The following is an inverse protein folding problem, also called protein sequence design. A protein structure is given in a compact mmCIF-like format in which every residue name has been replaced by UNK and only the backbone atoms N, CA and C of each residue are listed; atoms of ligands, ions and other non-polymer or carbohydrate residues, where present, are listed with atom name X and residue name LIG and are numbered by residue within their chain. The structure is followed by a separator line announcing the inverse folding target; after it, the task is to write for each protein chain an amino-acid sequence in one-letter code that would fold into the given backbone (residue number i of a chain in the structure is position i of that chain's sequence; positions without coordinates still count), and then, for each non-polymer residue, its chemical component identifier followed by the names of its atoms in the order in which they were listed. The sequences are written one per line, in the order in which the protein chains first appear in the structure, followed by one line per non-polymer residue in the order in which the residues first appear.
data_IF_598092967876
#
_entry.id   IF_598092967876
#
_cell.length_a   1.000
_cell.length_b   1.000
_cell.length_c   1.000
_cell.angle_alpha   90.00
_cell.angle_beta   90.00
_cell.angle_gamma   90.00
#
_symmetry.space_group_name_H-M   'P 1'
#
loop_
_entity.id
_entity.type
_entity.pdbx_description
1 polymer ?
#
# COMPACT_ATOMS: atom_id res chain seq x y z
N UNK A 1 -4.83 -9.98 1.47
CA UNK A 1 -3.91 -10.13 2.81
C UNK A 1 -5.06 -10.26 4.50
N UNK A 2 -5.96 -10.41 4.25
CA UNK A 2 -7.18 -10.48 5.40
C UNK A 2 -7.37 -12.29 5.56
N UNK A 3 -7.30 -12.50 4.26
CA UNK A 3 -7.68 -14.35 4.56
C UNK A 3 -6.85 -15.02 4.47
N UNK A 4 -5.58 -14.38 3.74
CA UNK A 4 -4.41 -15.40 4.19
C UNK A 4 -3.48 -15.79 5.81
N UNK A 5 -3.92 -14.09 6.44
CA UNK A 5 -3.67 -14.34 7.85
C UNK A 5 -4.50 -14.82 8.51
N UNK A 6 -6.47 -14.94 8.38
CA UNK A 6 -6.88 -16.07 8.66
C UNK A 6 -7.31 -17.23 8.35
N UNK A 7 -6.49 -17.72 7.56
CA UNK A 7 -6.54 -19.40 7.09
C UNK A 7 -4.47 -19.16 8.27
N UNK A 8 -4.23 -18.28 8.31
CA UNK A 8 -3.03 -18.76 8.92
C UNK A 8 -3.32 -18.59 10.76
N UNK A 9 -4.60 -18.60 10.67
CA UNK A 9 -4.74 -18.47 12.55
C UNK A 9 -5.04 -17.16 13.21
N UNK A 10 -4.80 -16.29 12.44
CA UNK A 10 -4.58 -14.82 13.48
C UNK A 10 -6.34 -14.27 13.39
N UNK A 11 -6.40 -13.71 13.95
CA UNK A 11 -7.69 -12.94 14.32
C UNK A 11 -7.22 -11.10 13.39
N UNK A 12 -8.18 -10.83 12.65
CA UNK A 12 -7.48 -9.40 11.89
C UNK A 12 -8.87 -8.74 11.88
N UNK A 13 -8.77 -7.18 11.99
CA UNK A 13 -9.87 -6.43 11.83
C UNK A 13 -9.05 -5.52 10.84
N UNK A 14 -10.01 -5.33 9.74
CA UNK A 14 -9.73 -3.81 8.88
C UNK A 14 -10.47 -2.86 9.33
N UNK A 15 -9.76 -1.69 8.90
CA UNK A 15 -10.35 -0.26 9.41
C UNK A 15 -9.85 0.35 7.96
N UNK A 16 -10.81 2.02 7.97
CA UNK A 16 -10.44 2.49 7.05
C UNK A 16 -9.72 3.70 8.76
N UNK A 17 -8.67 4.62 8.03
CA UNK A 17 -7.49 5.30 8.59
C UNK A 17 -8.78 6.51 8.48
N UNK A 18 -9.75 6.47 7.72
CA UNK A 18 -9.99 8.16 7.77
C UNK A 18 -11.67 7.98 8.75
N UNK A 19 -11.86 6.85 8.67
CA UNK A 19 -13.13 6.47 9.58
C UNK A 19 -12.99 5.82 11.27
N UNK A 20 -12.49 6.55 12.34
CA UNK A 20 -12.26 5.80 13.69
C UNK A 20 -11.73 4.92 13.57
N UNK A 21 -10.28 4.53 12.95
CA UNK A 21 -9.46 3.53 12.93
C UNK A 21 -9.50 3.12 14.65
N UNK A 22 -9.46 1.79 14.93
CA UNK A 22 -9.58 1.11 16.20
C UNK A 22 -7.63 1.39 16.59
N UNK A 23 -8.01 1.35 18.19
CA UNK A 23 -6.35 2.08 18.99
C UNK A 23 -5.64 1.04 18.38
N UNK A 24 -4.09 0.62 18.59
CA UNK A 24 -3.04 0.10 17.90
C UNK A 24 -2.80 -1.08 19.81
N UNK A 25 -3.22 -0.66 20.32
CA UNK A 25 -2.87 -1.02 22.26
C UNK A 25 -3.55 -1.95 22.43
N UNK A 26 -4.62 -2.47 21.42
CA UNK A 26 -5.95 -3.63 21.50
C UNK A 26 -4.77 -4.47 20.58
N UNK A 27 -4.17 -4.37 19.91
CA UNK A 27 -3.07 -5.31 19.05
C UNK A 27 -2.06 -5.88 19.05
N UNK A 28 -1.56 -7.00 18.50
CA UNK A 28 -0.35 -7.64 18.61
C UNK A 28 0.75 -7.12 17.42
N UNK A 29 -0.13 -6.75 16.18
CA UNK A 29 0.68 -6.39 14.90
C UNK A 29 -0.46 -5.23 14.22
N UNK A 30 0.18 -5.04 13.17
CA UNK A 30 -0.44 -3.85 12.51
C UNK A 30 0.27 -3.49 11.08
N UNK A 31 -0.75 -3.90 9.70
CA UNK A 31 0.01 -3.69 8.76
C UNK A 31 -1.17 -1.99 8.28
N UNK A 32 -0.46 -1.55 7.56
CA UNK A 32 -0.58 -0.33 7.18
C UNK A 32 -0.92 -0.37 5.71
N UNK A 33 -2.20 0.50 5.29
CA UNK A 33 -1.46 0.14 3.79
C UNK A 33 -2.05 1.81 3.17
N UNK A 34 -1.14 1.86 2.23
CA UNK A 34 -2.15 3.32 1.71
C UNK A 34 -1.68 3.50 -0.18
N UNK A 35 -2.47 3.77 -0.50
CA UNK A 35 -2.39 4.26 -2.12
C UNK A 35 -1.57 5.32 -2.41
N UNK A 36 -0.71 5.86 -3.74
CA UNK A 36 -0.12 6.59 -3.93
C UNK A 36 -0.47 7.47 -5.05
N UNK A 37 -1.47 8.79 -4.71
CA UNK A 37 -2.11 9.97 -5.89
C UNK A 37 -1.74 10.76 -5.89
N UNK A 38 -0.62 10.98 -6.82
CA UNK A 38 -0.16 12.54 -7.02
C UNK A 38 1.10 12.39 -6.36
N UNK A 39 1.62 11.43 -6.02
CA UNK A 39 2.89 11.62 -5.35
C UNK A 39 2.71 11.76 -3.79
N UNK A 40 1.92 10.97 -3.34
CA UNK A 40 1.08 11.49 -1.84
C UNK A 40 0.21 10.72 -1.54
N UNK A 41 0.58 9.98 0.09
CA UNK A 41 -0.84 9.08 0.43
C UNK A 41 -1.37 9.83 1.13
N UNK A 42 -2.53 9.22 1.58
CA UNK A 42 -3.70 10.08 2.34
C UNK A 42 -3.50 10.72 3.32
N UNK A 43 -3.83 12.19 3.91
CA UNK A 43 -3.57 12.44 4.81
C UNK A 43 -4.36 11.63 6.63
N UNK A 44 -5.03 11.14 6.21
CA UNK A 44 -5.54 10.30 7.31
C UNK A 44 -4.15 9.29 7.35
N UNK A 45 -3.88 8.42 7.29
CA UNK A 45 -2.97 7.66 7.42
C UNK A 45 -1.52 8.38 8.16
N UNK A 46 -1.15 9.47 7.56
CA UNK A 46 -0.59 10.17 8.41
C UNK A 46 -0.57 10.51 9.59
N UNK A 47 -2.04 11.06 9.77
CA UNK A 47 -2.24 11.16 10.84
C UNK A 47 -2.77 10.19 11.95
N UNK A 48 -3.21 9.44 11.82
CA UNK A 48 -2.65 7.80 12.48
C UNK A 48 -1.45 7.64 12.87
N UNK A 49 -1.04 7.36 11.95
CA UNK A 49 0.46 7.03 12.35
C UNK A 49 1.13 8.04 13.37
N UNK A 50 1.26 9.19 13.21
CA UNK A 50 1.63 10.43 13.88
C UNK A 50 1.25 10.53 15.73
N UNK A 51 -0.43 10.42 15.85
CA UNK A 51 -0.85 10.04 16.95
C UNK A 51 -0.36 9.45 17.69
N UNK A 52 -0.01 8.02 16.91
CA UNK A 52 0.17 6.81 17.39
C UNK A 52 1.57 6.43 17.15
N UNK A 53 2.51 7.05 17.46
CA UNK A 53 3.47 6.95 16.67
C UNK A 53 4.48 5.90 18.03
N UNK A 54 4.18 6.59 18.81
CA UNK A 54 4.99 6.19 20.05
C UNK A 54 4.51 4.21 20.43
N UNK A 55 3.61 3.62 20.22
CA UNK A 55 3.30 2.27 20.08
C UNK A 55 3.66 2.03 18.87
N UNK A 56 2.84 2.24 17.98
CA UNK A 56 3.58 2.06 16.52
C UNK A 56 5.12 1.34 16.37
N UNK A 57 5.89 2.16 16.55
CA UNK A 57 7.26 1.86 16.87
C UNK A 57 7.54 1.02 17.81
N UNK A 58 6.65 0.65 18.64
CA UNK A 58 7.01 -0.98 20.08
C UNK A 58 6.24 -1.91 19.30
N UNK A 59 5.34 -2.16 18.37
CA UNK A 59 5.08 -3.17 18.19
C UNK A 59 5.05 -3.69 16.56
N UNK A 60 5.61 -4.88 16.30
CA UNK A 60 5.59 -5.52 14.48
C UNK A 60 4.47 -4.79 14.12
N UNK A 61 5.39 -3.96 12.79
CA UNK A 61 3.92 -2.79 12.25
C UNK A 61 4.57 -3.34 10.62
N UNK A 62 4.28 -3.55 9.41
CA UNK A 62 4.42 -3.43 8.37
C UNK A 62 3.47 -2.36 7.34
N UNK A 63 4.09 -1.90 6.19
CA UNK A 63 3.79 -0.71 5.33
C UNK A 63 3.64 -1.47 3.83
N UNK A 64 3.00 -0.98 3.37
CA UNK A 64 2.32 -1.41 2.57
C UNK A 64 1.95 -0.39 1.40
N UNK A 65 2.65 0.23 -0.26
CA UNK A 65 2.29 1.20 -0.80
C UNK A 65 1.86 0.85 -2.04
N UNK A 66 0.53 1.07 -2.18
CA UNK A 66 -0.28 0.99 -3.92
C UNK A 66 0.19 1.80 -4.87
N UNK A 67 1.15 1.62 -5.96
CA UNK A 67 1.59 2.20 -6.75
C UNK A 67 1.18 2.23 -7.98
N UNK A 68 0.76 2.58 -9.38
CA UNK A 68 0.59 1.80 -10.42
C UNK A 68 2.07 1.75 -11.40
N UNK A 69 2.88 2.90 -10.80
CA UNK A 69 4.63 3.12 -11.32
C UNK A 69 4.87 1.51 -11.29
N UNK A 70 4.67 0.72 -10.30
CA UNK A 70 5.29 -0.73 -9.85
C UNK A 70 5.15 -1.58 -11.56
N UNK A 71 4.06 -1.26 -11.99
CA UNK A 71 3.71 -2.09 -12.83
C UNK A 71 4.66 -1.65 -14.52
N UNK A 72 5.49 -0.77 -14.19
CA UNK A 72 5.87 0.27 -15.22
C UNK A 72 6.99 -0.39 -16.01
N UNK A 73 7.53 -0.90 -16.99
CA UNK A 73 9.05 -1.14 -17.18
C UNK A 73 10.02 0.12 -17.06
N UNK A 74 10.18 1.11 -16.44
CA UNK A 74 10.64 2.32 -16.37
C UNK A 74 11.34 2.27 -15.44
N UNK A 75 12.81 2.02 -14.64
CA UNK A 75 13.00 2.00 -13.37
C UNK A 75 13.08 2.74 -12.66
N UNK A 76 13.20 3.82 -13.72
CA UNK A 76 13.22 4.98 -12.70
C UNK A 76 11.86 5.71 -12.09
N UNK A 77 10.55 4.89 -12.56
CA UNK A 77 9.44 5.25 -11.78
C UNK A 77 9.16 3.92 -10.72
N UNK A 78 10.11 2.79 -10.68
CA UNK A 78 10.11 1.82 -9.62
C UNK A 78 11.11 3.07 -8.63
N UNK A 79 11.82 3.34 -9.24
CA UNK A 79 13.17 4.26 -7.56
C UNK A 79 12.29 5.22 -7.12
N UNK A 80 11.60 6.34 -8.07
CA UNK A 80 10.50 7.18 -7.60
C UNK A 80 9.68 7.05 -6.90
N UNK A 81 8.57 5.74 -6.92
CA UNK A 81 7.80 4.85 -5.89
C UNK A 81 8.47 4.87 -4.58
N UNK A 82 9.49 4.00 -4.60
CA UNK A 82 9.82 3.76 -3.18
C UNK A 82 10.62 4.66 -3.04
N UNK A 83 11.42 6.11 -3.53
CA UNK A 83 11.60 7.05 -2.74
C UNK A 83 10.57 8.13 -2.28
N UNK A 84 9.50 7.76 -2.57
CA UNK A 84 8.36 8.33 -1.85
C UNK A 84 7.79 7.57 -0.86
N UNK A 85 7.85 6.35 -0.48
CA UNK A 85 7.45 5.18 0.63
C UNK A 85 8.46 5.65 1.25
N UNK A 86 9.79 5.72 1.36
CA UNK A 86 10.40 5.81 2.00
C UNK A 86 10.38 7.48 3.24
N UNK A 87 10.25 8.67 1.86
CA UNK A 87 10.58 9.55 2.29
C UNK A 87 8.76 9.95 3.57
N UNK A 88 7.92 9.24 3.09
CA UNK A 88 6.68 9.12 3.78
C UNK A 88 7.36 8.35 5.01
N UNK A 89 7.46 7.17 5.27
CA UNK A 89 8.04 7.21 7.08
C UNK A 89 9.03 7.46 7.24
N UNK A 90 9.59 8.47 6.92
CA UNK A 90 10.98 9.05 7.34
C UNK A 90 10.23 10.26 7.73
N UNK A 91 9.28 11.20 7.00
CA UNK A 91 8.31 12.28 7.53
C UNK A 91 7.40 12.22 8.82
N UNK A 92 6.83 10.78 8.85
CA UNK A 92 6.22 10.45 9.92
C UNK A 92 6.85 9.64 10.82
N UNK A 93 8.03 9.02 10.83
CA UNK A 93 8.79 8.31 12.26
C UNK A 93 8.59 7.56 12.20
N UNK A 94 7.71 6.76 11.50
CA UNK A 94 7.37 5.20 11.49
C UNK A 94 8.40 4.28 11.19
N UNK A 95 8.68 2.98 11.61
CA UNK A 95 9.65 2.34 11.65
C UNK A 95 9.31 1.17 11.33
N UNK A 96 8.28 0.39 10.20
CA UNK A 96 7.86 -0.69 10.06
C UNK A 96 8.99 -1.56 9.55
N UNK A 97 9.17 -3.27 10.21
CA UNK A 97 9.85 -4.38 10.53
C UNK A 97 9.55 -4.66 8.50
N UNK A 98 8.73 -4.86 8.17
CA UNK A 98 8.68 -5.16 6.21
C UNK A 98 7.67 -3.63 5.29
N UNK A 99 8.29 -3.35 4.25
CA UNK A 99 7.96 -2.42 3.49
C UNK A 99 7.84 -3.19 2.25
N UNK A 100 6.61 -2.92 1.32
CA UNK A 100 6.33 -3.98 -0.08
C UNK A 100 5.72 -3.13 -1.08
N UNK A 101 6.03 -2.48 -2.11
CA UNK A 101 5.46 -2.20 -3.01
C UNK A 101 4.14 -2.86 -4.22
N UNK A 102 2.92 -2.51 -4.07
CA UNK A 102 2.16 -3.19 -4.85
C UNK A 102 1.71 -2.70 -6.18
N UNK A 103 1.39 -3.31 -7.67
CA UNK A 103 1.27 -2.14 -8.54
C UNK A 103 -0.29 -2.04 -8.05
N UNK A 104 -1.56 -2.58 -8.26
CA UNK A 104 -2.94 -2.66 -7.84
C UNK A 104 -3.37 -2.76 -9.16
N UNK A 105 -4.77 -2.06 -9.74
CA UNK A 105 -5.36 -1.98 -10.28
C UNK A 105 -5.94 -1.29 -10.56
N UNK A 106 -6.54 -0.70 -12.18
CA UNK A 106 -6.60 0.19 -13.52
C UNK A 106 -8.03 -0.15 -13.51
N UNK A 107 -9.23 0.62 -12.46
CA UNK A 107 -10.24 0.41 -13.08
C UNK A 107 -11.38 1.58 -13.54
N UNK A 108 -11.24 1.59 -14.92
CA UNK A 108 -11.37 2.07 -15.86
C UNK A 108 -13.33 2.52 -15.67
N UNK A 109 -13.53 1.17 -15.26
CA UNK A 109 -14.97 1.46 -15.00
C UNK A 109 -15.87 2.62 -13.99
N UNK A 110 -14.77 2.56 -12.61
CA UNK A 110 -15.50 3.15 -11.55
C UNK A 110 -14.99 4.80 -11.61
N UNK A 111 -13.91 5.52 -12.43
CA UNK A 111 -13.67 6.56 -12.24
C UNK A 111 -12.92 7.24 -13.56
N UNK A 112 -14.16 8.18 -14.14
CA UNK A 112 -14.47 9.24 -15.58
C UNK A 112 -12.80 9.93 -15.40
N UNK A 113 -12.27 10.36 -13.94
CA UNK A 113 -11.26 11.00 -13.52
C UNK A 113 -9.61 10.04 -13.72
N UNK A 114 -9.63 8.71 -13.91
CA UNK A 114 -8.64 7.67 -13.56
C UNK A 114 -8.44 7.82 -15.66
N UNK A 115 -9.34 7.71 -15.96
CA UNK A 115 -9.89 7.95 -17.73
C UNK A 115 -8.85 9.18 -18.06
N UNK A 116 -9.00 10.37 -17.90
CA UNK A 116 -8.20 11.41 -18.04
C UNK A 116 -6.83 11.98 -17.77
N UNK A 117 -6.48 11.09 -16.48
CA UNK A 117 -4.77 11.02 -15.94
C UNK A 117 -4.19 9.86 -17.50
N UNK A 118 -4.49 8.54 -17.47
CA UNK A 118 -3.81 7.90 -18.97
C UNK A 118 -4.09 8.68 -19.40
N UNK A 119 -5.22 8.97 -20.16
CA UNK A 119 -5.26 9.73 -21.44
C UNK A 119 -4.40 10.50 -21.56
N UNK A 120 -3.57 11.50 -20.51
CA UNK A 120 -2.61 12.24 -20.49
C UNK A 120 -1.04 11.49 -20.76
N UNK A 121 -0.91 10.09 -20.12
CA UNK A 121 -0.53 9.50 -19.94
C UNK A 121 0.01 8.78 -21.22
N UNK A 122 -1.07 7.83 -22.02
CA UNK A 122 -0.92 7.74 -23.36
C UNK A 122 -0.68 8.47 -24.23
N UNK A 123 -1.22 9.83 -24.31
CA UNK A 123 -0.84 10.73 -25.20
C UNK A 123 0.51 11.16 -25.44
N UNK A 124 1.50 11.28 -24.36
CA UNK A 124 2.67 10.99 -24.23
C UNK A 124 3.82 9.78 -24.65
N UNK A 125 3.23 8.51 -24.52
CA UNK A 125 3.96 7.66 -25.38
C UNK A 125 3.26 7.21 -26.39
N UNK A 126 3.67 7.53 -27.66
CA UNK A 126 3.07 7.13 -28.89
C UNK A 126 3.52 5.30 -28.56
N UNK A 127 2.11 4.53 -28.70
CA UNK A 127 2.49 3.34 -29.56
C UNK A 127 2.29 2.03 -28.56
N UNK A 128 1.23 2.71 -27.13
CA UNK A 128 0.09 1.44 -26.70
C UNK A 128 -1.34 1.80 -26.70
N UNK A 129 -2.35 0.74 -27.24
CA UNK A 129 -3.28 0.93 -27.56
C UNK A 129 -3.78 0.29 -26.18
N UNK A 130 -4.86 1.54 -25.37
CA UNK A 130 -5.01 0.66 -24.20
C UNK A 130 -6.63 1.22 -24.20
N UNK A 131 -7.30 -0.11 -24.32
CA UNK A 131 -8.53 0.17 -24.48
C UNK A 131 -9.44 0.45 -22.96
N UNK A 132 -9.96 2.03 -22.52
CA UNK A 132 -10.10 2.28 -21.60
C UNK A 132 -11.10 1.77 -21.42
N UNK A 133 -12.10 0.58 -21.96
CA UNK A 133 -13.16 0.13 -21.80
C UNK A 133 -12.98 -0.99 -20.94
N UNK A 134 -11.86 -1.56 -20.47
CA UNK A 134 -11.35 -2.92 -19.56
C UNK A 134 -10.27 -2.20 -18.57
N UNK A 135 -10.94 -2.89 -17.45
CA UNK A 135 -10.37 -2.48 -16.17
C UNK A 135 -8.81 -4.14 -16.01
N UNK A 136 -7.91 -3.25 -15.71
CA UNK A 136 -6.63 -3.66 -16.01
C UNK A 136 -6.03 -4.06 -14.31
N UNK A 137 -5.71 -5.27 -13.87
CA UNK A 137 -5.19 -5.63 -12.71
C UNK A 137 -3.65 -6.39 -12.83
N UNK A 138 -2.77 -5.42 -11.83
CA UNK A 138 -1.62 -5.50 -12.26
C UNK A 138 -0.81 -5.72 -10.94
N UNK A 139 -1.47 -6.38 -9.67
CA UNK A 139 -1.23 -6.93 -8.64
C UNK A 139 -0.61 -8.36 -8.62
N UNK A 140 0.34 -8.80 -8.60
CA UNK A 140 1.09 -10.14 -8.27
C UNK A 140 0.19 -10.34 -7.14
N UNK A 141 -0.32 -11.04 -7.16
CA UNK A 141 -1.22 -11.89 -5.88
C UNK A 141 -0.41 -12.83 -4.96
N UNK A 142 0.45 -13.32 -5.39
CA UNK A 142 1.25 -14.06 -5.01
C UNK A 142 2.38 -13.60 -4.01
N UNK A 143 3.17 -12.62 -4.62
CA UNK A 143 3.75 -11.74 -4.01
C UNK A 143 3.09 -11.09 -2.40
N UNK A 144 1.68 -10.39 -2.63
CA UNK A 144 1.07 -10.46 -1.90
C UNK A 144 0.67 -11.15 -0.47
N UNK A 145 0.28 -12.54 -1.01
CA UNK A 145 0.18 -13.75 0.19
C UNK A 145 1.71 -13.99 0.66
N UNK A 146 2.91 -13.73 -0.15
CA UNK A 146 3.98 -14.21 0.58
C UNK A 146 4.04 -12.92 1.79
N UNK A 147 4.07 -11.69 1.11
CA UNK A 147 4.36 -10.59 2.22
C UNK A 147 3.25 -10.90 3.51
N UNK A 148 2.41 -11.26 3.44
CA UNK A 148 1.69 -11.02 4.53
C UNK A 148 1.84 -12.72 5.47
N UNK A 149 2.12 -13.17 5.02
CA UNK A 149 2.49 -14.58 5.64
C UNK A 149 4.39 -14.18 6.32
N UNK A 150 5.18 -13.27 5.39
CA UNK A 150 6.45 -12.84 6.02
C UNK A 150 6.22 -12.11 7.22
N UNK A 151 5.72 -11.10 7.29
CA UNK A 151 4.89 -10.18 7.97
C UNK A 151 4.51 -11.07 9.63
N UNK A 152 3.51 -11.78 9.42
CA UNK A 152 3.00 -12.82 10.09
C UNK A 152 3.98 -13.80 10.99
N UNK A 153 5.19 -14.46 10.07
CA UNK A 153 6.09 -15.00 10.89
C UNK A 153 6.91 -13.96 11.81
N UNK A 154 7.15 -12.61 11.09
CA UNK A 154 8.52 -11.99 11.80
C UNK A 154 7.75 -11.38 12.82
N UNK A 155 5.91 -10.67 13.00
CA UNK A 155 5.81 -10.44 14.00
C UNK A 155 5.31 -11.21 15.22
N UNK A 156 5.50 -12.87 15.07
CA UNK A 156 5.66 -14.26 16.47
C UNK A 156 7.00 -13.98 16.78
N UNK A 157 7.94 -13.50 16.37
CA UNK A 157 9.50 -13.75 16.59
C UNK A 157 9.49 -12.61 17.79
N UNK A 158 8.84 -11.28 17.15
CA UNK A 158 9.16 -10.51 17.72
C UNK A 158 8.35 -9.76 19.51
N UNK A 159 7.73 -11.08 19.53
CA UNK A 159 6.91 -11.09 20.88
C UNK A 159 7.95 -11.66 21.89
#
# INVERSE_FOLDING_TARGET
MEEVLQEAGHQVAIADASEEPPLPENYDAILIGGSLHAHQYQSAIAHYIREHIARLNKMPGAFFSVCLAVASDLPEEHAEAHKIADDFLHITNWKPLLITQIAGALRYSQYDFLRRIIMKMISKKEGRETDTNKDYEYTDWNAVKQFALDFAAKAIQEK
#
